data_IF_338321132549
#
_entry.id   IF_338321132549
#
_cell.length_a   1.000
_cell.length_b   1.000
_cell.length_c   1.000
_cell.angle_alpha   90.00
_cell.angle_beta   90.00
_cell.angle_gamma   90.00
#
_symmetry.space_group_name_H-M   'P 1'
#
loop_
_entity.id
_entity.type
_entity.pdbx_description
1 polymer ?
#
# COMPACT_ATOMS: atom_id res chain seq x y z
N UNK A 1 -13.71 -2.98 -2.82
CA UNK A 1 -13.01 -2.90 -3.18
C UNK A 1 -12.01 -1.66 -4.31
N UNK A 2 -10.84 -1.16 -4.57
CA UNK A 2 -10.66 -0.24 -5.69
C UNK A 2 -10.80 -1.14 -7.16
N UNK A 3 -11.49 -0.65 -7.73
CA UNK A 3 -11.64 -1.16 -9.22
C UNK A 3 -10.77 -0.56 -10.25
N UNK A 4 -10.19 0.66 -10.23
CA UNK A 4 -9.55 1.69 -10.59
C UNK A 4 -8.86 2.91 -10.30
N UNK A 5 -7.79 2.91 -10.62
CA UNK A 5 -6.87 4.59 -10.40
C UNK A 5 -6.68 4.72 -11.97
N UNK A 6 -6.88 5.90 -12.03
CA UNK A 6 -6.07 7.10 -12.91
C UNK A 6 -5.68 7.38 -12.34
N UNK A 7 -4.08 8.25 -12.98
CA UNK A 7 -3.17 9.12 -12.46
C UNK A 7 -2.46 10.19 -14.11
N UNK A 8 -2.98 11.36 -13.53
CA UNK A 8 -2.23 12.29 -14.47
C UNK A 8 -1.69 13.00 -13.67
N UNK A 9 0.06 13.21 -14.45
CA UNK A 9 0.42 14.38 -14.29
C UNK A 9 1.57 14.35 -12.49
N UNK A 10 1.40 12.71 -12.84
CA UNK A 10 2.59 12.60 -11.35
C UNK A 10 3.93 11.48 -11.90
N UNK A 11 5.32 12.44 -11.89
CA UNK A 11 6.34 11.81 -11.91
C UNK A 11 6.51 11.55 -13.43
N UNK A 12 6.47 10.13 -13.80
CA UNK A 12 6.78 9.50 -14.94
C UNK A 12 5.56 9.09 -15.46
N UNK A 13 4.53 9.33 -15.33
CA UNK A 13 2.85 9.05 -15.21
C UNK A 13 1.90 10.09 -15.64
N UNK A 14 2.66 10.18 -17.31
CA UNK A 14 1.39 11.13 -17.68
C UNK A 14 0.18 11.44 -17.60
N UNK A 15 -0.25 10.37 -18.50
CA UNK A 15 -1.56 9.92 -18.02
C UNK A 15 -2.06 8.22 -18.74
N UNK A 16 -2.55 7.87 -17.11
CA UNK A 16 -2.70 6.50 -16.86
C UNK A 16 -3.90 5.97 -16.38
N UNK A 17 -4.83 4.47 -16.95
CA UNK A 17 -5.75 4.38 -16.19
C UNK A 17 -5.74 3.22 -15.95
N UNK A 18 -5.56 2.30 -14.90
CA UNK A 18 -5.31 0.73 -14.15
C UNK A 18 -6.08 0.73 -13.70
N UNK A 19 -6.42 -0.96 -13.92
CA UNK A 19 -7.49 -1.81 -13.76
C UNK A 19 -6.86 -2.34 -12.56
N UNK A 20 -7.69 -2.61 -10.97
CA UNK A 20 -6.89 -3.56 -10.15
C UNK A 20 -8.13 -4.59 -10.21
N UNK A 21 -7.63 -5.45 -9.76
CA UNK A 21 -7.88 -7.04 -9.14
C UNK A 21 -7.69 -7.10 -7.81
N UNK A 22 -8.59 -7.93 -6.70
CA UNK A 22 -7.93 -8.37 -5.08
C UNK A 22 -6.62 -8.19 -5.39
N UNK A 23 -5.68 -8.82 -6.29
CA UNK A 23 -4.33 -9.26 -5.96
C UNK A 23 -3.62 -9.27 -7.47
N UNK A 24 -2.43 -7.96 -7.41
CA UNK A 24 -2.26 -7.22 -8.71
C UNK A 24 -0.62 -7.78 -8.59
N UNK A 25 0.13 -7.96 -9.42
CA UNK A 25 1.53 -8.73 -9.48
C UNK A 25 1.96 -7.33 -10.83
N UNK A 26 2.86 -6.54 -10.47
CA UNK A 26 2.93 -5.70 -11.39
C UNK A 26 4.93 -5.73 -11.82
N UNK A 27 5.15 -5.62 -13.03
CA UNK A 27 6.47 -6.39 -13.29
C UNK A 27 6.88 -5.37 -14.30
N UNK A 28 8.07 -5.18 -15.03
CA UNK A 28 8.32 -4.30 -15.48
C UNK A 28 10.40 -3.73 -15.45
N UNK A 29 10.94 -3.41 -16.23
CA UNK A 29 12.29 -2.81 -16.21
C UNK A 29 12.42 -1.83 -14.94
N UNK A 30 13.73 -1.68 -14.17
CA UNK A 30 14.44 -0.52 -13.66
C UNK A 30 13.73 0.82 -14.35
N UNK A 31 13.45 1.57 -13.25
CA UNK A 31 12.94 2.89 -13.86
C UNK A 31 12.14 3.10 -14.53
N UNK A 32 11.11 1.97 -14.96
CA UNK A 32 9.67 2.33 -15.83
C UNK A 32 8.57 2.59 -14.76
N UNK A 33 8.66 2.99 -13.70
CA UNK A 33 7.76 3.66 -13.01
C UNK A 33 6.58 2.66 -12.10
N UNK A 34 7.11 1.48 -11.67
CA UNK A 34 6.31 0.96 -10.84
C UNK A 34 5.87 1.70 -9.76
N UNK A 35 7.30 1.96 -8.56
CA UNK A 35 6.98 2.49 -7.73
C UNK A 35 6.42 3.92 -7.81
N UNK A 36 6.59 4.90 -9.20
CA UNK A 36 5.55 5.98 -9.51
C UNK A 36 4.14 5.75 -9.26
N UNK A 37 3.58 4.60 -9.81
CA UNK A 37 2.61 4.00 -9.89
C UNK A 37 1.56 3.61 -7.81
N UNK A 38 2.56 3.36 -7.59
CA UNK A 38 2.39 3.01 -6.24
C UNK A 38 2.39 4.33 -4.96
N UNK A 39 3.53 5.23 -5.52
CA UNK A 39 3.24 6.41 -4.87
C UNK A 39 1.95 7.73 -5.32
N UNK A 40 2.09 7.13 -6.46
CA UNK A 40 0.63 8.00 -6.83
C UNK A 40 -0.49 7.82 -5.83
N UNK A 41 -0.58 6.34 -5.44
CA UNK A 41 -1.98 5.65 -5.06
C UNK A 41 -1.55 6.37 -3.43
N UNK A 42 -0.43 6.26 -2.91
CA UNK A 42 -0.39 6.30 -1.45
C UNK A 42 -0.59 8.48 -1.46
N UNK A 43 0.03 9.43 -2.12
CA UNK A 43 -0.96 10.33 -2.46
C UNK A 43 -1.97 10.41 -2.59
N UNK A 44 -2.66 9.98 -3.23
CA UNK A 44 -4.20 9.34 -3.06
C UNK A 44 -4.91 9.30 -1.60
N UNK A 45 -4.31 8.26 -1.24
CA UNK A 45 -4.64 8.38 0.12
C UNK A 45 -4.47 8.83 1.41
N UNK A 46 -3.57 9.76 1.17
CA UNK A 46 -2.90 10.93 1.95
C UNK A 46 -4.24 12.05 1.95
N UNK A 47 -4.30 12.35 0.04
CA UNK A 47 -5.40 13.61 0.09
C UNK A 47 -6.74 13.35 0.52
N UNK A 48 -6.79 11.86 0.27
CA UNK A 48 -8.61 11.52 0.73
C UNK A 48 -8.55 11.31 2.64
N UNK A 49 -7.53 11.59 3.10
CA UNK A 49 -7.29 11.97 4.77
C UNK A 49 -7.27 13.08 5.18
N UNK A 50 -6.90 14.00 4.47
CA UNK A 50 -6.39 15.70 4.66
C UNK A 50 -5.12 15.86 5.22
N UNK A 51 -4.34 15.24 4.60
CA UNK A 51 -3.15 14.87 5.50
C UNK A 51 -1.74 15.11 4.39
N UNK A 52 -1.81 16.18 3.26
CA UNK A 52 -0.91 16.37 2.45
C UNK A 52 0.65 17.09 3.21
N UNK A 53 1.24 15.96 4.00
CA UNK A 53 2.33 16.19 4.71
C UNK A 53 3.55 15.72 4.47
N UNK A 54 5.06 16.11 4.21
CA UNK A 54 5.83 15.50 3.82
C UNK A 54 6.49 14.17 4.48
N UNK A 55 6.27 14.48 5.70
CA UNK A 55 6.86 13.14 6.52
C UNK A 55 5.87 12.23 6.83
N UNK A 56 4.48 12.40 6.34
CA UNK A 56 3.83 11.39 6.16
C UNK A 56 3.28 10.81 5.05
N UNK A 57 4.34 11.66 3.84
CA UNK A 57 4.37 11.26 2.18
C UNK A 57 5.89 9.83 2.71
N UNK A 58 6.34 10.17 3.38
CA UNK A 58 7.95 9.28 3.56
C UNK A 58 7.28 8.00 4.24
N UNK A 59 6.29 8.10 5.27
CA UNK A 59 5.77 7.01 6.07
C UNK A 59 4.80 6.23 5.08
N UNK A 60 4.43 6.82 4.42
CA UNK A 60 3.79 5.99 3.67
C UNK A 60 4.36 5.26 2.48
N UNK A 61 5.54 5.70 2.28
CA UNK A 61 6.71 5.24 1.17
C UNK A 61 6.66 5.87 -0.33
N UNK A 62 6.12 7.12 -0.09
CA UNK A 62 6.19 8.23 -1.15
C UNK A 62 8.09 8.74 -1.12
N UNK A 63 8.57 8.54 -2.38
CA UNK A 63 9.86 9.50 -2.03
C UNK A 63 9.91 10.85 -2.36
N UNK A 64 9.77 11.67 -1.06
CA UNK A 64 9.77 13.13 -0.86
C UNK A 64 11.16 13.65 -1.29
N UNK A 65 10.50 14.55 -2.90
CA UNK A 65 11.66 15.28 -3.62
C UNK A 65 11.10 16.58 -4.24
N UNK A 66 11.69 17.60 -4.48
CA UNK A 66 11.55 18.79 -4.61
C UNK A 66 10.26 18.83 -5.52
N UNK A 67 9.31 19.62 -5.34
CA UNK A 67 7.71 19.93 -5.81
C UNK A 67 7.77 20.03 -7.46
N UNK A 68 8.55 20.47 -8.37
CA UNK A 68 8.57 20.41 -9.55
C UNK A 68 8.86 18.69 -10.27
N UNK A 69 9.66 18.03 -9.41
CA UNK A 69 9.53 16.63 -9.14
C UNK A 69 8.75 15.69 -8.71
N UNK A 70 7.40 16.10 -8.52
CA UNK A 70 6.59 15.32 -7.91
C UNK A 70 5.57 15.24 -9.13
N UNK A 71 5.62 16.80 -9.93
CA UNK A 71 5.06 16.66 -11.21
C UNK A 71 5.49 16.06 -12.20
N UNK A 72 4.61 15.94 -13.26
CA UNK A 72 5.74 15.16 -14.84
C UNK A 72 6.47 16.04 -15.43
N UNK A 73 7.55 15.57 -15.55
CA UNK A 73 9.00 16.56 -16.27
C UNK A 73 8.40 16.33 -18.08
N UNK A 74 7.45 15.41 -17.96
CA UNK A 74 7.22 15.13 -19.63
C UNK A 74 6.09 16.15 -19.83
N UNK A 75 5.18 16.92 -19.25
CA UNK A 75 3.98 17.40 -19.77
C UNK A 75 4.85 18.82 -19.48
N UNK A 76 3.96 19.14 -21.11
CA UNK A 76 4.69 20.78 -21.46
C UNK A 76 3.52 21.88 -20.46
N UNK A 77 2.48 21.83 -19.80
CA UNK A 77 2.32 22.20 -18.61
C UNK A 77 2.93 22.47 -17.88
N UNK A 78 3.03 23.64 -17.51
CA UNK A 78 3.96 23.81 -15.79
C UNK A 78 2.80 24.23 -14.77
N UNK A 79 2.00 24.35 -15.19
CA UNK A 79 0.52 24.84 -14.37
C UNK A 79 -0.03 23.76 -14.15
N UNK A 80 -0.04 22.61 -14.57
CA UNK A 80 -1.06 21.35 -14.63
C UNK A 80 -0.68 21.14 -12.99
N UNK A 81 -2.20 20.52 -12.16
CA UNK A 81 -2.11 20.13 -11.21
C UNK A 81 -2.22 18.10 -11.57
N UNK A 82 -1.57 17.85 -10.52
CA UNK A 82 -1.16 16.08 -10.11
C UNK A 82 -3.01 15.43 -9.99
N UNK A 83 -3.33 14.98 -11.26
CA UNK A 83 -4.92 14.29 -10.91
C UNK A 83 -5.24 13.30 -10.44
N UNK A 84 -6.04 12.87 -9.69
CA UNK A 84 -5.87 10.96 -9.40
C UNK A 84 -7.35 11.34 -9.05
N UNK A 85 -7.77 9.90 -9.35
CA UNK A 85 -9.34 9.40 -9.71
C UNK A 85 -9.32 8.22 -9.49
N UNK A 86 -9.97 7.74 -8.31
CA UNK A 86 -10.22 6.18 -7.85
C UNK A 86 -11.66 5.63 -7.53
N UNK A 87 -12.00 4.94 -8.85
CA UNK A 87 -13.43 3.96 -8.98
C UNK A 87 -13.11 3.08 -7.50
N UNK A 88 -14.61 2.77 -7.28
CA UNK A 88 -14.64 1.17 -6.32
C UNK A 88 -15.96 0.69 -6.86
N UNK A 89 -15.86 -0.58 -6.14
CA UNK A 89 -16.70 -1.95 -6.74
C UNK A 89 -18.34 -0.98 -6.57
N UNK A 90 -18.64 0.07 -5.55
CA UNK A 90 -19.70 0.88 -5.23
C UNK A 90 -20.06 1.58 -6.27
N UNK A 91 -19.77 1.89 -7.58
CA UNK A 91 -19.77 3.00 -8.40
C UNK A 91 -19.40 4.45 -7.73
N UNK A 92 -18.62 4.18 -6.63
CA UNK A 92 -17.89 5.81 -5.85
C UNK A 92 -16.74 5.86 -7.06
N UNK A 93 -16.78 7.37 -6.91
CA UNK A 93 -15.68 7.78 -7.95
C UNK A 93 -15.17 9.04 -6.88
N UNK A 94 -13.63 9.08 -6.90
CA UNK A 94 -13.18 10.15 -5.70
C UNK A 94 -12.24 10.72 -6.76
N UNK A 95 -12.27 12.33 -6.70
CA UNK A 95 -10.96 12.77 -7.63
C UNK A 95 -10.08 13.95 -6.69
N UNK A 96 -9.08 13.33 -6.52
CA UNK A 96 -8.01 14.28 -6.32
C UNK A 96 -7.26 15.18 -7.27
N UNK A 97 -7.42 16.48 -6.87
CA UNK A 97 -6.51 17.73 -7.34
C UNK A 97 -5.49 18.56 -6.43
N UNK A 98 -4.43 17.70 -6.87
CA UNK A 98 -3.23 18.36 -6.18
C UNK A 98 -2.30 19.11 -6.19
N UNK A 99 -1.68 20.35 -5.68
CA UNK A 99 -0.76 21.42 -6.49
C UNK A 99 -0.11 21.86 -4.68
N UNK A 100 1.39 21.85 -5.37
CA UNK A 100 1.82 22.17 -4.44
C UNK A 100 2.11 24.21 -4.00
N UNK A 101 0.90 24.91 -3.48
CA UNK A 101 0.99 25.95 -2.66
C UNK A 101 1.87 26.64 -2.24
N UNK A 102 2.59 27.92 -2.58
CA UNK A 102 3.64 28.39 -2.54
C UNK A 102 3.40 29.56 -1.82
N UNK A 103 2.06 30.22 -2.21
CA UNK A 103 1.36 31.80 -1.63
C UNK A 103 1.20 31.37 0.16
N UNK A 104 1.08 30.45 0.95
CA UNK A 104 0.91 29.86 2.28
C UNK A 104 2.12 29.73 2.97
N UNK A 105 2.51 30.04 3.96
CA UNK A 105 3.90 29.44 4.61
C UNK A 105 3.32 28.92 6.04
N UNK A 106 4.09 27.98 6.38
CA UNK A 106 4.88 27.31 5.08
C UNK A 106 4.11 26.77 4.13
N UNK A 107 4.86 26.63 2.78
CA UNK A 107 4.29 25.98 1.86
C UNK A 107 4.32 24.34 1.87
N UNK A 108 3.21 24.58 1.22
CA UNK A 108 2.44 23.01 1.77
C UNK A 108 1.89 22.32 0.29
N UNK A 109 1.55 21.25 -0.11
CA UNK A 109 0.68 20.49 -0.73
C UNK A 109 -0.53 20.51 -0.33
N UNK A 110 -1.75 21.02 -1.31
CA UNK A 110 -2.95 21.02 -0.71
C UNK A 110 -3.96 20.49 -1.76
N UNK A 111 -4.97 19.71 -1.53
CA UNK A 111 -5.85 19.62 -2.97
C UNK A 111 -6.87 20.38 -2.46
N UNK A 112 -7.30 20.76 -4.11
CA UNK A 112 -8.37 22.33 -3.88
C UNK A 112 -9.47 21.58 -3.64
N UNK A 113 -10.15 20.44 -3.29
CA UNK A 113 -10.91 20.38 -2.36
C UNK A 113 -11.06 20.44 -1.16
N UNK A 114 -9.97 20.76 -0.26
CA UNK A 114 -9.29 21.59 1.16
C UNK A 114 -9.47 23.03 0.96
N UNK A 115 -8.99 23.37 -0.14
CA UNK A 115 -8.67 25.05 -0.58
C UNK A 115 -10.33 25.07 -0.61
N UNK A 116 -11.29 24.84 -2.10
CA UNK A 116 -12.49 25.24 -1.48
C UNK A 116 -13.03 25.16 -0.12
N UNK A 117 -13.19 23.99 0.72
CA UNK A 117 -13.56 23.83 2.04
C UNK A 117 -12.85 25.07 2.47
N UNK A 118 -11.88 25.44 2.78
CA UNK A 118 -11.67 26.74 3.68
C UNK A 118 -11.94 27.98 3.34
N UNK A 119 -11.80 28.47 1.95
CA UNK A 119 -12.81 28.94 1.55
C UNK A 119 -14.25 29.48 1.58
N UNK A 120 -14.94 28.25 1.47
CA UNK A 120 -16.41 28.20 2.04
C UNK A 120 -16.53 28.91 3.65
N UNK A 121 -15.44 28.36 4.64
CA UNK A 121 -15.35 28.72 5.66
C UNK A 121 -15.41 30.03 5.85
N UNK A 122 -14.40 30.53 5.27
CA UNK A 122 -14.16 31.97 4.89
C UNK A 122 -15.69 32.47 4.65
N UNK A 123 -16.41 31.74 3.67
CA UNK A 123 -17.61 32.47 3.46
C UNK A 123 -18.46 32.51 4.50
N UNK A 124 -18.65 31.61 4.82
CA UNK A 124 -19.40 31.49 6.32
C UNK A 124 -19.29 32.59 7.53
N UNK A 125 -18.13 32.56 8.35
CA UNK A 125 -18.08 33.28 8.95
C UNK A 125 -18.11 34.71 8.51
N UNK A 126 -17.96 35.75 7.09
CA UNK A 126 -18.21 36.46 6.75
C UNK A 126 -19.94 36.43 6.00
N UNK A 127 -20.45 36.01 6.11
CA UNK A 127 -21.89 35.48 5.59
C UNK A 127 -22.69 36.14 7.07
N UNK A 128 -22.29 35.21 8.26
CA UNK A 128 -23.16 34.71 9.68
C UNK A 128 -24.46 34.07 9.04
N UNK A 129 -24.89 33.24 9.03
CA UNK A 129 -26.36 32.92 9.08
C UNK A 129 -27.00 32.86 9.79
N UNK A 130 -27.98 33.26 9.65
CA UNK A 130 -29.21 33.88 11.10
C UNK A 130 -29.51 32.75 11.20
N UNK A 131 -30.13 31.98 10.75
CA UNK A 131 -31.26 30.79 10.82
C UNK A 131 -30.59 28.97 9.90
N UNK A 132 -31.48 28.38 10.63
CA UNK A 132 -30.97 26.86 10.20
C UNK A 132 -31.24 26.53 9.05
N UNK A 133 -32.04 27.24 8.20
CA UNK A 133 -32.10 27.09 7.01
C UNK A 133 -31.41 27.91 5.89
N UNK A 134 -31.08 28.98 6.10
CA UNK A 134 -30.07 29.19 5.80
C UNK A 134 -28.44 28.92 5.99
N UNK A 135 -27.94 28.24 6.57
CA UNK A 135 -27.82 26.99 7.20
C UNK A 135 -26.75 25.69 6.11
N UNK A 136 -27.90 25.59 5.84
CA UNK A 136 -28.71 24.14 5.76
C UNK A 136 -28.61 24.36 3.88
N UNK A 137 -28.88 25.47 2.91
CA UNK A 137 -28.88 25.80 1.75
C UNK A 137 -27.54 26.15 1.36
N UNK A 138 -26.65 26.78 2.30
CA UNK A 138 -25.31 27.37 2.07
C UNK A 138 -24.58 25.51 1.64
N UNK A 139 -24.84 24.62 2.92
CA UNK A 139 -24.40 23.05 3.02
C UNK A 139 -24.53 22.87 1.77
N UNK A 140 -25.92 22.98 1.24
CA UNK A 140 -26.57 21.96 -0.20
C UNK A 140 -25.46 22.24 -1.42
N UNK A 141 -25.25 23.70 -0.93
CA UNK A 141 -24.70 24.23 -2.31
C UNK A 141 -23.43 23.79 -2.81
N UNK A 142 -22.89 23.44 -0.81
CA UNK A 142 -21.50 23.28 -1.29
C UNK A 142 -21.24 21.11 -1.37
N UNK A 143 -22.12 21.05 -1.58
CA UNK A 143 -22.11 19.46 -1.53
C UNK A 143 -21.75 18.99 -3.01
N UNK A 144 -21.06 18.99 -3.17
CA UNK A 144 -20.65 18.52 -5.06
C UNK A 144 -20.72 16.74 -4.85
N UNK A 145 -20.67 16.41 -6.48
CA UNK A 145 -20.87 14.44 -6.19
C UNK A 145 -19.94 13.79 -5.68
N UNK A 146 -18.70 14.70 -5.56
CA UNK A 146 -17.62 13.61 -5.13
C UNK A 146 -17.03 14.25 -3.49
N UNK A 147 -17.65 15.07 -3.15
CA UNK A 147 -17.13 15.30 -1.43
C UNK A 147 -19.01 15.25 -0.57
N UNK A 148 -18.16 14.69 1.16
CA UNK A 148 -19.24 14.33 1.97
C UNK A 148 -18.98 15.75 2.87
N UNK A 149 -20.18 16.59 3.51
CA UNK A 149 -20.05 17.08 4.16
C UNK A 149 -21.12 16.78 5.55
N UNK A 150 -20.01 16.82 6.59
CA UNK A 150 -20.76 16.17 8.25
C UNK A 150 -20.32 17.54 8.98
N UNK A 151 -21.14 17.64 10.33
CA UNK A 151 -21.44 18.08 10.97
C UNK A 151 -20.39 17.40 12.16
N UNK A 152 -19.91 18.21 13.25
CA UNK A 152 -19.63 17.13 14.60
C UNK A 152 -20.97 18.47 15.51
N UNK A 153 -21.50 17.67 16.48
CA UNK A 153 -22.47 17.83 16.95
C UNK A 153 -21.86 19.25 18.29
N UNK A 154 -20.66 18.68 18.44
CA UNK A 154 -20.05 19.68 20.26
C UNK A 154 -18.73 20.76 19.51
N UNK A 155 -19.58 21.47 18.85
CA UNK A 155 -18.73 22.65 18.33
C UNK A 155 -19.17 23.06 16.51
N UNK A 156 -18.87 24.05 15.88
CA UNK A 156 -18.98 24.56 14.59
C UNK A 156 -17.58 23.88 14.20
N UNK A 157 -17.07 22.80 14.17
CA UNK A 157 -16.54 22.37 13.15
C UNK A 157 -17.16 21.02 11.67
N UNK A 158 -17.69 22.19 10.79
CA UNK A 158 -17.66 21.35 9.25
C UNK A 158 -16.66 20.95 8.59
N UNK A 159 -17.06 19.72 8.47
CA UNK A 159 -15.50 18.99 7.79
C UNK A 159 -15.96 18.63 6.01
N UNK A 160 -15.67 19.37 5.66
CA UNK A 160 -15.90 18.60 3.82
C UNK A 160 -14.69 17.07 3.57
N UNK A 161 -14.81 16.54 3.35
CA UNK A 161 -13.56 15.51 3.24
C UNK A 161 -14.79 14.58 2.13
N UNK A 162 -13.33 14.12 1.11
CA UNK A 162 -13.70 13.02 0.22
C UNK A 162 -14.58 12.02 0.25
N UNK A 163 -15.49 11.35 -0.44
CA UNK A 163 -16.60 10.22 -0.06
C UNK A 163 -15.16 9.40 0.08
N UNK A 164 -15.63 8.61 1.56
CA UNK A 164 -14.77 7.54 1.66
C UNK A 164 -14.95 6.40 0.67
N UNK A 165 -13.41 6.28 0.36
CA UNK A 165 -13.11 4.59 -0.18
C UNK A 165 -12.25 3.86 0.77
N UNK A 166 -13.15 3.45 1.18
CA UNK A 166 -12.50 2.00 1.76
C UNK A 166 -10.81 1.53 1.56
N UNK A 167 -10.28 1.59 2.66
CA UNK A 167 -8.77 0.90 2.46
C UNK A 167 -7.74 2.09 1.68
N UNK A 168 -8.28 3.29 1.04
CA UNK A 168 -7.27 3.87 0.21
C UNK A 168 -6.46 4.61 1.24
N UNK A 169 -7.50 5.16 2.40
CA UNK A 169 -6.64 6.15 3.77
C UNK A 169 -6.01 5.61 4.57
N UNK A 170 -5.87 4.82 4.55
CA UNK A 170 -4.73 3.49 5.32
C UNK A 170 -3.80 3.00 4.21
N UNK A 171 -3.68 2.96 2.93
CA UNK A 171 -2.68 2.57 1.85
C UNK A 171 -1.16 2.88 2.27
N UNK A 172 -0.23 1.78 2.63
CA UNK A 172 0.89 2.21 2.23
C UNK A 172 1.83 1.14 1.54
N UNK A 173 2.84 1.48 1.27
CA UNK A 173 3.72 0.86 0.34
C UNK A 173 4.57 0.32 1.25
N UNK A 174 4.98 -1.04 1.15
CA UNK A 174 6.29 -2.12 2.12
C UNK A 174 7.10 -2.20 1.24
N UNK A 175 8.33 -2.28 2.03
CA UNK A 175 9.11 -1.98 1.30
C UNK A 175 10.23 -3.09 2.75
N UNK A 176 10.14 -3.82 3.13
CA UNK A 176 10.91 -4.64 4.27
C UNK A 176 12.17 -4.75 4.37
N UNK A 177 13.26 -4.22 5.13
CA UNK A 177 14.35 -4.44 5.14
C UNK A 177 14.92 -4.68 6.03
N UNK A 178 16.41 -6.21 6.42
CA UNK A 178 16.68 -6.74 7.12
C UNK A 178 16.67 -6.60 8.73
N UNK A 179 17.49 -5.17 8.64
CA UNK A 179 17.92 -4.56 9.72
C UNK A 179 16.66 -3.79 10.54
N UNK A 180 15.74 -3.44 9.80
CA UNK A 180 14.31 -3.21 10.32
C UNK A 180 13.32 -4.33 11.27
N UNK A 181 13.30 -5.27 10.25
CA UNK A 181 12.88 -6.73 10.78
C UNK A 181 13.26 -7.25 12.16
N UNK A 182 14.62 -7.09 12.48
CA UNK A 182 15.48 -7.67 13.48
C UNK A 182 15.24 -6.79 14.62
N UNK A 183 14.96 -5.18 14.34
CA UNK A 183 15.04 -4.46 15.73
C UNK A 183 13.50 -4.72 16.69
N UNK A 184 14.18 -4.65 17.71
CA UNK A 184 13.18 -4.45 18.96
C UNK A 184 12.43 -3.55 19.45
N UNK A 185 12.53 -1.97 18.41
CA UNK A 185 12.23 -0.83 18.89
C UNK A 185 10.61 -0.90 18.16
N UNK A 186 9.72 -0.15 18.65
CA UNK A 186 8.63 0.02 18.33
C UNK A 186 8.29 0.88 17.44
N UNK A 187 7.42 0.68 16.11
CA UNK A 187 7.28 1.96 14.90
C UNK A 187 7.05 2.96 15.78
N UNK A 188 7.36 4.22 15.58
CA UNK A 188 7.15 5.56 15.97
C UNK A 188 5.45 5.65 15.64
N UNK A 189 4.96 5.05 15.03
CA UNK A 189 3.37 4.83 15.09
C UNK A 189 2.54 4.11 15.92
N UNK A 190 3.28 2.70 16.60
CA UNK A 190 2.83 1.80 17.24
C UNK A 190 1.51 0.62 16.05
N UNK A 191 1.99 0.91 15.19
CA UNK A 191 1.53 -0.04 13.62
C UNK A 191 2.95 -0.70 13.57
N UNK A 192 2.53 -1.49 12.30
CA UNK A 192 3.88 -2.17 11.97
C UNK A 192 4.25 -1.33 10.64
N UNK A 193 5.59 -1.03 10.90
CA UNK A 193 6.37 -0.29 9.95
C UNK A 193 6.29 -0.47 8.71
N UNK A 194 6.72 0.64 7.87
CA UNK A 194 6.57 0.24 6.07
C UNK A 194 8.12 -0.83 5.40
N UNK A 195 9.21 -0.95 6.80
CA UNK A 195 9.87 -1.59 6.44
C UNK A 195 10.68 -2.62 7.75
N UNK A 196 9.17 -2.77 7.81
CA UNK A 196 9.03 -3.53 9.20
C UNK A 196 9.61 -3.62 9.83
N UNK A 197 10.14 -2.25 11.00
CA UNK A 197 9.66 -1.60 12.39
C UNK A 197 8.63 -2.51 12.95
N UNK A 198 8.99 -2.56 14.10
CA UNK A 198 7.84 -2.78 15.39
C UNK A 198 7.40 -4.25 14.90
N UNK A 199 8.11 -4.99 14.13
CA UNK A 199 7.00 -6.34 14.12
C UNK A 199 7.00 -7.50 15.37
N UNK A 200 7.67 -7.64 16.30
CA UNK A 200 8.19 -8.40 17.25
C UNK A 200 7.07 -7.43 18.29
N UNK A 201 7.43 -6.03 18.57
CA UNK A 201 6.50 -5.74 19.58
C UNK A 201 4.81 -5.73 19.14
N UNK A 202 4.87 -5.49 17.71
CA UNK A 202 3.08 -5.75 17.17
C UNK A 202 2.74 -7.41 17.40
N UNK A 203 3.31 -8.10 17.08
CA UNK A 203 3.38 -9.26 17.41
C UNK A 203 3.11 -9.72 18.81
N UNK A 204 3.83 -9.26 19.77
CA UNK A 204 3.45 -9.32 21.51
C UNK A 204 2.52 -8.82 21.97
N UNK A 205 1.75 -7.39 21.49
CA UNK A 205 0.86 -6.63 21.27
C UNK A 205 -0.48 -7.94 20.76
N UNK A 206 -0.33 -8.40 19.60
CA UNK A 206 -1.18 -9.33 19.19
C UNK A 206 -1.67 -10.50 19.98
N UNK A 207 -0.47 -11.00 20.74
CA UNK A 207 -0.48 -11.94 21.63
C UNK A 207 -1.40 -11.67 22.62
N UNK A 208 -1.68 -10.93 23.09
CA UNK A 208 -2.37 -10.54 24.25
C UNK A 208 -3.61 -9.89 24.19
N UNK A 209 -4.00 -9.45 23.01
CA UNK A 209 -5.22 -9.26 22.92
C UNK A 209 -6.41 -10.53 22.71
N UNK A 210 -7.45 -10.53 22.98
CA UNK A 210 -9.17 -11.21 22.81
C UNK A 210 -8.85 -11.74 21.24
N UNK A 211 -8.76 -12.86 21.01
CA UNK A 211 -8.65 -13.09 19.88
C UNK A 211 -7.30 -13.28 18.73
N UNK A 212 -6.33 -12.75 19.44
CA UNK A 212 -4.95 -12.46 19.03
C UNK A 212 -4.49 -13.95 18.94
N UNK A 213 -4.55 -15.08 19.49
CA UNK A 213 -3.91 -15.92 19.41
C UNK A 213 -4.35 -16.65 18.56
N UNK A 214 -5.50 -16.67 18.13
CA UNK A 214 -5.99 -17.68 16.59
C UNK A 214 -5.44 -16.81 15.49
N UNK A 215 -5.08 -15.31 15.11
CA UNK A 215 -4.61 -14.86 14.44
C UNK A 215 -2.79 -15.20 14.51
N UNK A 216 -2.13 -15.54 15.23
CA UNK A 216 -1.09 -15.97 15.30
C UNK A 216 -1.03 -17.23 15.67
N UNK A 217 -1.92 -17.90 15.30
CA UNK A 217 -1.85 -19.64 15.33
C UNK A 217 -1.63 -19.90 13.52
N UNK A 218 -2.60 -18.70 13.08
CA UNK A 218 -2.64 -18.77 11.53
C UNK A 218 -1.61 -18.33 11.18
N UNK A 219 -0.76 -17.55 11.55
CA UNK A 219 0.60 -17.12 11.47
C UNK A 219 1.72 -18.22 11.31
N UNK A 220 1.73 -18.54 12.85
CA UNK A 220 2.62 -19.71 12.89
C UNK A 220 2.36 -21.12 11.82
N UNK A 221 1.07 -21.37 11.53
CA UNK A 221 0.69 -22.17 10.56
C UNK A 221 1.17 -22.07 9.19
N UNK A 222 0.84 -20.73 8.53
CA UNK A 222 1.62 -20.81 7.38
C UNK A 222 3.03 -20.32 7.26
N UNK A 223 3.73 -20.28 8.89
CA UNK A 223 5.22 -20.81 8.77
C UNK A 223 6.00 -22.22 8.17
N UNK A 224 5.41 -23.20 8.58
CA UNK A 224 5.50 -24.39 8.54
C UNK A 224 6.03 -24.75 7.18
N UNK A 225 5.68 -23.76 6.04
CA UNK A 225 6.38 -23.82 4.91
C UNK A 225 8.24 -23.62 4.90
N UNK A 226 8.60 -23.00 5.86
CA UNK A 226 10.19 -23.39 6.46
C UNK A 226 10.24 -24.64 7.39
N UNK A 227 11.01 -25.73 6.70
CA UNK A 227 11.68 -26.92 6.83
C UNK A 227 11.87 -27.13 8.46
N UNK A 228 12.72 -26.14 8.64
CA UNK A 228 12.95 -25.98 10.14
C UNK A 228 11.91 -25.17 11.37
N UNK A 229 11.38 -24.71 11.01
CA UNK A 229 10.10 -23.89 11.91
C UNK A 229 9.26 -24.79 12.56
N UNK A 230 9.47 -24.67 14.24
CA UNK A 230 8.55 -25.68 14.50
C UNK A 230 7.42 -24.65 15.70
N UNK A 231 8.10 -23.93 16.03
CA UNK A 231 6.96 -22.87 17.15
C UNK A 231 7.66 -21.50 17.60
N UNK A 232 7.13 -20.35 17.73
CA UNK A 232 7.42 -19.12 18.57
C UNK A 232 6.38 -18.84 19.43
N UNK A 233 6.99 -18.27 20.46
CA UNK A 233 6.48 -17.30 21.31
C UNK A 233 6.96 -16.71 22.30
N UNK A 234 6.23 -15.86 22.87
CA UNK A 234 6.72 -14.48 23.72
C UNK A 234 6.77 -14.67 25.01
N UNK A 235 8.19 -14.54 25.77
CA UNK A 235 8.63 -14.33 27.33
C UNK A 235 7.28 -13.84 28.11
N UNK A 236 6.53 -14.54 29.12
CA UNK A 236 5.10 -14.24 30.06
C UNK A 236 5.78 -12.81 30.81
N UNK A 237 7.46 -12.52 31.30
CA UNK A 237 7.32 -11.66 31.88
C UNK A 237 6.70 -10.20 31.48
N UNK A 238 5.68 -10.05 32.30
CA UNK A 238 4.58 -8.78 32.58
C UNK A 238 5.80 -7.43 33.07
N UNK A 239 6.94 -7.71 33.74
CA UNK A 239 7.53 -6.65 34.05
C UNK A 239 8.68 -5.90 33.54
N UNK A 240 8.81 -7.00 31.84
CA UNK A 240 10.09 -6.52 31.07
C UNK A 240 9.36 -5.70 29.39
N UNK A 241 10.20 -4.59 29.18
CA UNK A 241 9.39 -4.16 27.68
C UNK A 241 10.08 -4.72 27.00
N UNK A 242 10.35 -6.20 27.42
CA UNK A 242 11.71 -7.20 26.45
C UNK A 242 10.82 -7.68 25.38
N UNK A 243 10.95 -6.90 23.82
CA UNK A 243 10.16 -7.61 22.83
C UNK A 243 11.18 -8.97 22.23
N UNK A 244 11.53 -9.58 22.76
CA UNK A 244 12.33 -10.95 22.28
C UNK A 244 11.17 -12.17 21.92
N UNK A 245 11.68 -12.64 21.34
CA UNK A 245 10.62 -13.86 20.84
C UNK A 245 11.39 -14.92 20.84
N UNK A 246 11.13 -15.80 21.15
CA UNK A 246 11.37 -17.41 21.41
C UNK A 246 10.97 -17.93 20.01
N UNK A 247 12.34 -18.52 19.16
CA UNK A 247 12.10 -19.38 18.23
C UNK A 247 12.91 -20.78 18.41
N UNK A 248 11.63 -21.59 17.89
CA UNK A 248 12.03 -22.96 18.08
C UNK A 248 12.27 -24.01 16.56
N UNK A 249 13.25 -24.22 16.89
CA UNK A 249 13.69 -25.30 15.51
C UNK A 249 13.88 -26.93 15.66
N UNK A 250 13.56 -27.52 15.20
CA UNK A 250 12.81 -28.88 14.99
C UNK A 250 14.09 -29.37 15.07
N UNK A 251 15.30 -29.43 14.83
CA UNK A 251 16.63 -29.60 14.41
C UNK A 251 17.23 -29.19 15.59
N UNK A 252 17.00 -28.38 16.40
CA UNK A 252 17.42 -27.95 17.41
C UNK A 252 18.32 -28.54 18.26
N UNK A 253 19.47 -28.68 19.31
CA UNK A 253 20.04 -29.80 19.95
C UNK A 253 18.78 -29.68 21.58
N UNK A 254 18.39 -30.70 21.75
CA UNK A 254 17.55 -30.21 23.18
C UNK A 254 17.90 -29.49 24.63
N UNK A 255 19.57 -29.32 24.49
CA UNK A 255 20.71 -28.69 25.17
C UNK A 255 19.97 -27.15 25.37
N UNK A 256 19.24 -26.21 23.98
CA UNK A 256 19.39 -25.55 23.36
C UNK A 256 17.66 -25.73 22.69
N UNK A 257 16.45 -24.83 24.14
CA UNK A 257 15.43 -24.82 23.83
C UNK A 257 14.94 -24.05 22.82
N UNK A 258 15.65 -22.89 22.40
CA UNK A 258 15.32 -21.93 21.44
C UNK A 258 16.26 -20.87 21.08
N UNK A 259 16.42 -20.45 20.47
CA UNK A 259 16.79 -18.68 19.82
C UNK A 259 16.13 -17.87 19.76
N UNK A 260 17.19 -16.42 19.70
CA UNK A 260 16.28 -14.88 18.96
C UNK A 260 16.20 -14.61 18.09
N UNK A 261 15.40 -13.58 17.69
CA UNK A 261 15.38 -13.01 16.29
C UNK A 261 16.41 -12.93 15.44
N UNK A 262 17.80 -12.31 16.49
CA UNK A 262 19.09 -11.98 16.32
C UNK A 262 19.51 -13.26 15.29
N UNK A 263 19.32 -14.01 15.55
CA UNK A 263 19.74 -15.79 15.24
C UNK A 263 19.35 -16.22 14.33
N UNK A 264 17.92 -15.35 14.04
CA UNK A 264 16.60 -15.89 12.78
C UNK A 264 17.10 -15.75 11.25
N UNK A 265 16.46 -16.64 10.73
CA UNK A 265 17.08 -16.40 8.64
C UNK A 265 15.94 -15.66 8.30
N UNK A 266 16.98 -14.92 7.32
CA UNK A 266 16.43 -13.73 6.92
C UNK A 266 15.36 -14.03 6.25
N UNK A 267 15.32 -15.23 5.73
CA UNK A 267 14.02 -15.29 4.75
C UNK A 267 12.86 -15.75 5.95
N UNK A 268 13.06 -16.11 6.88
CA UNK A 268 12.02 -16.42 8.18
C UNK A 268 11.15 -14.71 8.67
N UNK A 269 12.37 -13.60 8.50
CA UNK A 269 12.17 -12.71 9.05
C UNK A 269 10.98 -12.06 7.83
N UNK A 270 10.91 -12.28 6.66
CA UNK A 270 10.39 -11.62 5.59
C UNK A 270 8.69 -12.64 5.54
N UNK A 271 9.19 -13.48 5.53
CA UNK A 271 7.73 -14.80 5.47
C UNK A 271 7.12 -13.93 6.89
N UNK A 272 7.50 -14.13 8.17
CA UNK A 272 6.99 -14.05 9.28
C UNK A 272 6.17 -12.44 9.33
N UNK A 273 6.82 -11.38 8.46
CA UNK A 273 6.64 -9.84 8.04
C UNK A 273 5.20 -10.42 7.33
N UNK A 274 5.46 -11.09 6.10
CA UNK A 274 4.33 -10.87 5.17
C UNK A 274 2.81 -11.94 5.66
N UNK A 275 3.05 -12.85 6.34
CA UNK A 275 1.94 -13.46 6.49
C UNK A 275 1.27 -12.24 8.38
N UNK A 276 2.43 -11.85 8.56
CA UNK A 276 1.78 -10.58 9.68
C UNK A 276 0.70 -9.65 9.01
N UNK A 277 1.49 -9.03 8.11
CA UNK A 277 0.58 -8.05 7.31
C UNK A 277 -1.00 -8.60 6.51
N UNK A 278 -0.84 -9.85 5.81
CA UNK A 278 -1.79 -10.49 5.27
C UNK A 278 -3.01 -10.98 6.63
N UNK A 279 -2.69 -11.60 7.35
CA UNK A 279 -3.66 -11.79 8.31
C UNK A 279 -4.38 -11.18 9.38
N UNK A 280 -3.29 -9.96 9.60
CA UNK A 280 -4.14 -9.16 11.06
C UNK A 280 -5.08 -8.71 10.38
N UNK A 281 -5.96 -8.34 11.16
CA UNK A 281 -7.38 -6.91 10.67
C UNK A 281 -6.39 -5.55 11.18
N UNK A 282 -5.56 -5.39 12.13
CA UNK A 282 -4.43 -4.41 12.59
C UNK A 282 -3.94 -3.87 11.45
N UNK A 283 -3.69 -4.14 10.32
CA UNK A 283 -2.95 -4.04 9.07
C UNK A 283 -4.06 -3.62 8.06
N UNK A 284 -3.74 -2.50 6.89
CA UNK A 284 -4.05 -1.89 5.76
C UNK A 284 -4.64 -3.17 5.13
N UNK A 285 -6.61 -2.83 4.93
CA UNK A 285 -7.22 -3.44 3.92
C UNK A 285 -6.53 -3.55 2.64
N UNK A 286 -5.75 -2.54 2.00
CA UNK A 286 -5.12 -2.09 0.72
C UNK A 286 -3.98 -1.58 0.84
N UNK A 287 -2.97 -2.55 0.44
CA UNK A 287 -1.36 -1.66 0.56
C UNK A 287 -0.68 -2.46 -0.76
N UNK A 288 0.35 -2.17 -1.31
CA UNK A 288 1.40 -2.38 -1.81
C UNK A 288 2.46 -3.07 -1.09
N UNK A 289 3.79 -4.29 -2.10
CA UNK A 289 4.53 -4.61 -1.31
C UNK A 289 5.24 -4.40 -2.62
N UNK A 290 6.58 -3.44 -1.68
CA UNK A 290 7.85 -3.61 -3.50
C UNK A 290 9.14 -4.30 -3.24
N UNK A 291 9.11 -5.07 -4.55
CA UNK A 291 10.18 -6.30 -4.29
C UNK A 291 10.20 -7.33 -3.64
N UNK A 292 9.07 -8.26 -3.44
CA UNK A 292 8.55 -8.93 -3.23
C UNK A 292 9.56 -10.20 -2.48
N UNK A 293 10.62 -10.51 -3.68
CA UNK A 293 11.40 -11.71 -3.69
C UNK A 293 12.46 -11.22 -3.35
N UNK A 294 12.77 -9.71 -2.06
CA UNK A 294 13.51 -9.68 -1.78
C UNK A 294 14.38 -10.57 -0.55
N UNK A 295 15.58 -11.23 -0.50
CA UNK A 295 15.83 -12.16 0.49
C UNK A 295 15.07 -13.44 0.21
N UNK A 296 14.64 -14.09 -0.65
CA UNK A 296 13.94 -15.50 -1.13
C UNK A 296 14.61 -16.00 -1.85
N UNK A 297 15.03 -17.39 -1.85
CA UNK A 297 15.15 -18.20 -3.22
C UNK A 297 13.66 -17.99 -4.05
N UNK A 298 13.89 -18.23 -5.62
CA UNK A 298 13.44 -18.95 -6.50
C UNK A 298 11.83 -19.78 -6.05
N UNK A 299 11.97 -20.95 -5.12
CA UNK A 299 11.01 -21.68 -5.32
C UNK A 299 9.94 -20.60 -3.82
N UNK A 300 10.69 -21.00 -2.79
CA UNK A 300 9.99 -20.08 -1.71
C UNK A 300 9.81 -18.77 -2.35
N UNK A 301 10.00 -17.85 -3.44
CA UNK A 301 9.00 -16.44 -3.88
C UNK A 301 7.92 -17.30 -4.46
N UNK A 302 7.66 -18.59 -5.39
CA UNK A 302 6.84 -18.54 -6.02
C UNK A 302 5.51 -19.68 -5.09
N UNK A 303 6.23 -20.42 -4.14
CA UNK A 303 5.28 -20.80 -2.76
C UNK A 303 4.43 -19.49 -2.29
N UNK A 304 5.51 -19.03 -1.75
CA UNK A 304 4.79 -17.36 -1.11
C UNK A 304 3.64 -16.57 -1.64
N UNK A 305 4.14 -15.98 -2.42
CA UNK A 305 3.07 -15.50 -3.51
C UNK A 305 1.74 -16.62 -3.53
N UNK A 306 1.57 -17.37 -3.62
CA UNK A 306 0.77 -18.23 -3.65
C UNK A 306 -0.28 -18.39 -2.35
N UNK A 307 0.78 -18.63 -1.47
CA UNK A 307 -0.22 -18.27 0.04
C UNK A 307 -0.54 -16.89 0.32
N UNK A 308 -0.06 -15.84 -0.53
CA UNK A 308 -0.81 -14.82 -0.46
C UNK A 308 -2.17 -14.28 -1.46
N UNK A 309 -1.64 -15.16 -2.13
CA UNK A 309 -3.11 -14.70 -3.11
C UNK A 309 -3.86 -15.57 -2.07
N UNK A 310 -4.35 -16.27 -1.62
CA UNK A 310 -4.92 -17.16 -0.79
C UNK A 310 -5.27 -16.49 0.54
N UNK A 311 -4.32 -16.05 1.47
CA UNK A 311 -4.74 -14.81 2.64
C UNK A 311 -5.12 -14.05 2.33
N UNK A 312 -4.78 -13.18 0.84
CA UNK A 312 -5.53 -11.95 0.72
C UNK A 312 -7.18 -12.32 0.27
N UNK A 313 -7.35 -13.15 -0.26
CA UNK A 313 -8.93 -13.89 -0.13
C UNK A 313 -9.53 -14.14 0.99
N UNK A 314 -9.27 -14.40 1.68
CA UNK A 314 -9.68 -14.97 2.70
C UNK A 314 -9.99 -13.84 3.51
N UNK A 315 -9.27 -12.75 4.36
CA UNK A 315 -8.75 -11.88 5.17
C UNK A 315 -9.29 -10.43 4.18
N UNK A 316 -10.09 -10.62 2.86
CA UNK A 316 -10.23 -9.53 2.24
C UNK A 316 -9.67 -8.37 2.21
N UNK A 317 -7.81 -8.76 2.03
CA UNK A 317 -6.64 -7.26 1.76
C UNK A 317 -7.44 -7.35 0.27
N UNK A 318 -6.81 -6.00 -0.40
CA UNK A 318 -5.98 -6.01 -2.01
C UNK A 318 -5.25 -5.53 -1.89
N UNK A 319 -4.30 -6.24 -2.85
CA UNK A 319 -2.64 -6.43 -2.61
C UNK A 319 -2.43 -5.08 -4.21
N UNK A 320 -1.09 -5.15 -4.15
CA UNK A 320 -0.19 -4.76 -4.80
C UNK A 320 1.19 -5.15 -5.02
N UNK A 321 1.74 -6.11 -5.49
CA UNK A 321 2.89 -6.43 -5.32
C UNK A 321 3.90 -6.15 -6.34
N UNK A 322 5.12 -5.31 -6.61
CA UNK A 322 5.97 -5.52 -7.19
C UNK A 322 7.33 -6.16 -7.47
N UNK A 323 7.61 -7.14 -8.58
CA UNK A 323 8.46 -8.03 -8.17
C UNK A 323 9.59 -7.72 -9.66
N UNK A 324 10.90 -8.31 -9.75
CA UNK A 324 11.90 -8.54 -11.14
C UNK A 324 12.13 -10.00 -10.80
N UNK A 325 11.50 -10.85 -10.47
CA UNK A 325 11.90 -12.39 -10.08
C UNK A 325 10.63 -13.21 -11.26
N UNK A 326 10.97 -13.82 -11.86
CA UNK A 326 10.23 -14.20 -12.76
C UNK A 326 9.05 -15.19 -11.87
N UNK A 327 10.05 -16.06 -11.22
CA UNK A 327 9.29 -17.30 -10.32
C UNK A 327 7.81 -16.40 -9.81
N UNK A 328 8.17 -15.18 -9.45
CA UNK A 328 6.62 -14.76 -8.83
C UNK A 328 5.01 -15.12 -9.80
N UNK A 329 5.53 -14.77 -10.82
CA UNK A 329 4.39 -15.11 -12.06
C UNK A 329 3.86 -16.68 -11.98
N UNK A 330 4.57 -17.73 -11.60
CA UNK A 330 3.57 -19.12 -11.67
C UNK A 330 2.57 -18.69 -10.92
N UNK A 331 3.15 -18.15 -9.96
CA UNK A 331 2.11 -18.45 -8.29
C UNK A 331 0.75 -17.75 -8.91
N UNK A 332 0.70 -17.22 -10.56
CA UNK A 332 -0.98 -16.77 -10.81
C UNK A 332 -1.47 -17.50 -11.58
N UNK A 333 -2.68 -17.32 -11.41
CA UNK A 333 -4.08 -17.70 -12.23
C UNK A 333 -4.27 -16.64 -12.90
N UNK A 334 -3.94 -16.23 -14.22
CA UNK A 334 -4.83 -15.33 -14.92
C UNK A 334 -5.99 -15.81 -15.47
N UNK A 335 -7.01 -16.83 -15.69
CA UNK A 335 -7.98 -17.53 -16.10
C UNK A 335 -9.15 -17.21 -14.53
N UNK A 336 -8.65 -16.22 -13.44
CA UNK A 336 -9.35 -16.30 -11.91
C UNK A 336 -9.10 -14.46 -12.32
N UNK A 337 -10.43 -13.60 -12.04
CA UNK A 337 -10.60 -12.44 -11.93
C UNK A 337 -10.53 -12.06 -10.42
N UNK A 338 -10.38 -12.63 -9.72
CA UNK A 338 -9.13 -12.13 -8.60
C UNK A 338 -7.93 -11.51 -8.58
N UNK A 339 -7.06 -11.90 -10.14
CA UNK A 339 -5.49 -12.03 -10.04
C UNK A 339 -5.53 -10.84 -11.25
N UNK A 340 -4.38 -10.25 -11.36
CA UNK A 340 -3.99 -9.61 -12.57
C UNK A 340 -2.72 -9.40 -12.69
N UNK A 341 -1.71 -9.43 -13.97
CA UNK A 341 -0.82 -9.32 -14.04
C UNK A 341 -0.43 -8.18 -15.15
N UNK A 342 0.29 -7.47 -14.17
CA UNK A 342 0.77 -5.67 -15.01
C UNK A 342 2.23 -5.79 -15.39
N UNK A 343 1.76 -4.94 -16.33
CA UNK A 343 3.28 -4.81 -17.15
C UNK A 343 3.38 -3.13 -17.31
N UNK A 344 4.58 -3.00 -16.66
CA UNK A 344 4.92 -1.34 -16.24
C UNK A 344 6.26 -1.11 -17.67
N UNK A 345 5.85 -0.25 -18.47
CA UNK A 345 6.97 0.39 -19.41
C UNK A 345 7.42 1.72 -19.83
N UNK A 346 8.35 2.30 -20.40
CA UNK A 346 8.27 3.41 -21.11
C UNK A 346 7.91 3.27 -22.46
N UNK A 347 7.39 4.16 -22.94
CA UNK A 347 6.88 4.71 -24.41
C UNK A 347 8.05 5.66 -24.77
N UNK A 348 8.14 5.45 -26.50
CA UNK A 348 9.22 5.96 -26.52
C UNK A 348 8.85 7.75 -26.41
N UNK A 349 8.18 8.45 -25.93
CA UNK A 349 8.56 9.36 -25.46
C UNK A 349 8.60 9.55 -24.02
N UNK A 350 9.03 8.41 -23.08
CA UNK A 350 9.78 7.67 -21.65
C UNK A 350 8.20 8.14 -20.73
N UNK A 351 7.19 7.77 -21.40
CA UNK A 351 6.34 8.06 -20.49
C UNK A 351 5.61 6.46 -19.69
N UNK A 352 5.50 6.36 -18.91
CA UNK A 352 5.09 5.00 -18.14
C UNK A 352 3.92 4.74 -18.47
N UNK A 353 3.49 3.97 -19.21
CA UNK A 353 2.60 2.63 -19.47
C UNK A 353 2.08 1.54 -19.22
N UNK A 354 0.93 1.16 -18.71
CA UNK A 354 0.58 0.12 -18.15
C UNK A 354 -0.23 -0.58 -19.04
N UNK A 355 0.13 -2.21 -18.71
CA UNK A 355 -0.97 -3.00 -19.76
C UNK A 355 -0.63 -4.16 -18.61
N UNK A 356 -2.32 -4.39 -18.99
CA UNK A 356 -2.81 -5.92 -18.03
C UNK A 356 -2.84 -7.26 -19.41
N UNK A 357 -1.99 -7.73 -18.42
CA UNK A 357 -1.50 -9.32 -19.56
C UNK A 357 -2.93 -10.05 -19.54
N UNK A 358 -3.80 -10.00 -20.55
CA UNK A 358 -5.13 -11.11 -20.99
C UNK A 358 -4.58 -12.49 -20.56
N UNK A 359 -5.64 -13.37 -19.96
CA UNK A 359 -5.18 -14.74 -19.95
C UNK A 359 -6.08 -14.84 -21.67
N UNK A 360 -4.34 -15.90 -22.03
CA UNK A 360 -4.73 -16.77 -23.36
C UNK A 360 -4.60 -17.99 -22.96
N UNK A 361 -5.50 -18.45 -23.12
CA UNK A 361 -6.46 -20.13 -23.27
C UNK A 361 -4.81 -21.28 -24.33
N UNK A 362 -4.29 -20.65 -25.33
CA UNK A 362 -3.81 -21.20 -26.04
C UNK A 362 -2.26 -20.97 -25.93
N UNK A 363 -2.08 -20.46 -24.61
CA UNK A 363 -0.77 -20.16 -23.90
C UNK A 363 -0.24 -21.53 -22.71
N UNK A 364 0.51 -22.67 -23.37
CA UNK A 364 0.93 -23.54 -21.86
C UNK A 364 1.90 -23.48 -21.26
N UNK A 365 2.70 -22.43 -21.84
CA UNK A 365 3.88 -21.64 -21.43
C UNK A 365 3.69 -21.09 -19.85
N UNK A 366 4.71 -21.81 -19.06
CA UNK A 366 4.80 -20.96 -18.10
C UNK A 366 5.05 -19.29 -18.13
N UNK A 367 4.06 -18.27 -16.95
CA UNK A 367 4.96 -17.22 -16.81
C UNK A 367 5.71 -16.99 -17.08
N UNK A 368 6.53 -17.54 -15.82
CA UNK A 368 8.26 -17.10 -15.93
C UNK A 368 9.00 -17.06 -17.17
N UNK A 369 8.70 -18.26 -18.15
CA UNK A 369 9.11 -18.40 -19.11
C UNK A 369 8.75 -17.19 -20.10
N UNK A 370 7.38 -17.35 -20.59
CA UNK A 370 6.75 -16.35 -21.05
C UNK A 370 7.11 -14.98 -21.31
N UNK A 371 7.80 -14.67 -19.64
CA UNK A 371 7.95 -12.93 -19.89
C UNK A 371 9.77 -13.15 -19.94
N UNK A 372 10.43 -14.36 -19.84
CA UNK A 372 11.42 -14.44 -19.96
C UNK A 372 12.19 -14.48 -21.33
N UNK A 373 11.44 -14.96 -22.33
CA UNK A 373 11.55 -15.01 -23.67
C UNK A 373 10.83 -13.67 -24.52
N UNK A 374 10.32 -12.98 -23.15
CA UNK A 374 10.12 -11.42 -24.47
C UNK A 374 8.18 -11.56 -24.52
N UNK A 375 7.51 -12.76 -24.56
CA UNK A 375 6.47 -12.84 -25.00
C UNK A 375 5.47 -11.51 -24.23
N UNK A 376 5.58 -11.30 -22.92
CA UNK A 376 4.10 -10.10 -22.04
C UNK A 376 5.04 -8.85 -21.96
N UNK A 377 6.18 -9.14 -22.06
CA UNK A 377 6.58 -7.39 -22.61
C UNK A 377 7.39 -7.27 -20.56
N UNK A 378 7.60 -5.95 -20.82
CA UNK A 378 8.01 -5.54 -19.13
C UNK A 378 9.76 -5.90 -19.46
N UNK A 379 10.75 -6.09 -19.84
CA UNK A 379 12.09 -6.09 -20.12
C UNK A 379 12.53 -5.22 -20.88
N UNK A 380 13.84 -4.77 -20.12
CA UNK A 380 14.41 -4.02 -21.00
C UNK A 380 14.78 -3.79 -22.57
N UNK A 381 14.29 -3.05 -23.35
CA UNK A 381 14.61 -3.01 -24.58
C UNK A 381 16.04 -3.35 -25.54
N UNK A 382 17.07 -3.88 -24.69
CA UNK A 382 18.55 -4.53 -24.82
C UNK A 382 18.75 -5.70 -24.33
N UNK A 383 17.69 -6.32 -23.72
CA UNK A 383 18.18 -7.93 -24.12
C UNK A 383 17.49 -9.01 -25.27
#
# INVERSE_FOLDING_TARGET
MIKEISIKNYKSVVDQTIALCPFNVMIGANGCGKSNILEAIAVAGLSASNKLDEDLFALRGVRVTAPQWMKSAFSDNESALIELKVNTDKEQASKFKIYYNTEVKPSRWIDIVEEETLQFFQSLENEKPQTADELLRIIESARTKDTNVSFAINGPKLHISHKQVNGLKSFVIYSPEESALRSFEPSSTGQLGRNGQGLFPFLKQLSKREGGYSVLAEIKQNLEVIDWFDDLDFPQDSLSQDYSVRLHDRYLDESLEYFDQRSANEAFLYLLFYFTLLISDDTPSFFAIDNIESSLNPKLCSILVAKLIELAKIHKKQVIITTHSPYVLDALNLNREDQSLLVVRRNVDGHTVVNKVPYNKDVTMPLSEAWMKGYIGGLPNNF
#
